data_IF_093963697175
#
_entry.id   IF_093963697175
#
_cell.length_a   1.000
_cell.length_b   1.000
_cell.length_c   1.000
_cell.angle_alpha   90.00
_cell.angle_beta   90.00
_cell.angle_gamma   90.00
#
_symmetry.space_group_name_H-M   'P 1'
#
loop_
_entity.id
_entity.type
_entity.pdbx_description
1 polymer ?
#
# COMPACT_ATOMS: atom_id res chain seq x y z
N UNK A 1 -9.11 0.22 -12.31
CA UNK A 1 -7.97 -0.64 -12.14
C UNK A 1 -7.16 -0.57 -10.72
N UNK A 2 -7.92 -1.49 -9.83
CA UNK A 2 -7.48 -1.67 -8.80
C UNK A 2 -6.21 -2.64 -8.15
N UNK A 3 -4.91 -2.14 -7.61
CA UNK A 3 -3.80 -3.14 -7.77
C UNK A 3 -4.22 -4.20 -6.59
N UNK A 4 -4.04 -5.45 -7.49
CA UNK A 4 -4.35 -6.91 -6.68
C UNK A 4 -3.70 -6.76 -5.64
N UNK A 5 -3.97 -6.98 -4.36
CA UNK A 5 -3.66 -7.00 -2.96
C UNK A 5 -2.82 -8.15 -2.56
N UNK A 6 -2.64 -8.80 -3.80
CA UNK A 6 -2.34 -10.17 -3.85
C UNK A 6 -0.48 -9.85 -4.07
N UNK A 7 -0.66 -9.05 -5.46
CA UNK A 7 1.00 -8.35 -6.19
C UNK A 7 1.12 -7.81 -4.43
N UNK A 8 0.79 -6.94 -3.87
CA UNK A 8 1.45 -6.81 -2.46
C UNK A 8 2.26 -7.29 -1.70
N UNK A 9 1.26 -8.07 -1.11
CA UNK A 9 1.34 -9.34 0.12
C UNK A 9 2.09 -10.49 -0.76
N UNK A 10 1.92 -11.47 -1.98
CA UNK A 10 3.19 -12.02 -2.36
C UNK A 10 4.38 -11.80 -2.11
N UNK A 11 4.82 -10.38 -2.63
CA UNK A 11 6.36 -9.74 -2.06
C UNK A 11 7.06 -9.66 -1.05
N UNK A 12 5.85 -10.08 0.49
CA UNK A 12 6.21 -10.40 1.45
C UNK A 12 6.79 -11.87 1.61
N UNK A 13 6.17 -12.93 0.73
CA UNK A 13 6.96 -14.20 1.05
C UNK A 13 7.97 -14.58 0.86
N UNK A 14 8.70 -14.80 1.36
CA UNK A 14 10.11 -15.57 1.60
C UNK A 14 10.96 -14.56 1.36
N UNK A 15 10.83 -13.28 1.83
CA UNK A 15 12.03 -12.50 2.16
C UNK A 15 12.02 -12.36 3.66
N UNK A 16 13.59 -12.78 4.08
CA UNK A 16 13.35 -12.54 5.71
C UNK A 16 13.57 -10.57 5.89
N UNK A 17 13.21 -10.90 7.29
CA UNK A 17 13.62 -9.44 7.57
C UNK A 17 14.96 -7.80 7.23
N UNK A 18 15.98 -8.73 6.95
CA UNK A 18 17.37 -8.10 6.57
C UNK A 18 17.11 -7.70 4.97
N UNK A 19 16.62 -8.47 4.03
CA UNK A 19 16.35 -8.10 2.93
C UNK A 19 15.43 -7.03 2.63
N UNK A 20 14.35 -7.22 3.37
CA UNK A 20 13.23 -6.88 3.37
C UNK A 20 13.66 -4.99 3.72
N UNK A 21 13.99 -4.97 5.35
CA UNK A 21 15.02 -3.54 5.75
C UNK A 21 15.68 -3.00 4.44
N UNK A 22 16.73 -3.85 3.72
CA UNK A 22 18.06 -3.30 3.18
C UNK A 22 16.89 -2.62 1.81
N UNK A 23 15.82 -3.51 0.98
CA UNK A 23 14.84 -3.04 0.08
C UNK A 23 14.39 -1.92 0.27
N UNK A 24 13.52 -1.75 1.38
CA UNK A 24 12.60 -0.37 1.82
C UNK A 24 13.64 0.17 2.32
N UNK A 25 14.56 1.13 2.27
CA UNK A 25 15.64 1.96 3.65
C UNK A 25 14.59 3.50 3.65
N UNK A 26 13.29 3.39 2.23
CA UNK A 26 12.62 5.15 2.70
C UNK A 26 11.58 4.84 2.14
N UNK A 27 10.47 6.01 2.55
CA UNK A 27 9.16 6.12 1.95
C UNK A 27 9.37 6.68 -0.02
N UNK A 28 10.15 6.68 -0.38
CA UNK A 28 10.91 6.75 -1.64
C UNK A 28 10.74 5.43 -1.96
N UNK A 29 11.31 4.71 -1.88
CA UNK A 29 11.50 3.06 -2.28
C UNK A 29 10.29 2.29 -2.52
N UNK A 30 9.13 2.72 -0.97
CA UNK A 30 8.16 2.13 -0.66
C UNK A 30 6.99 2.80 -2.17
N UNK A 31 7.47 4.48 -2.39
CA UNK A 31 6.92 4.52 -3.43
C UNK A 31 6.94 3.98 -4.74
N UNK A 32 7.72 4.34 -4.59
CA UNK A 32 8.33 3.60 -6.17
C UNK A 32 8.32 2.33 -6.70
N UNK A 33 8.06 1.30 -5.91
CA UNK A 33 7.39 0.35 -5.69
C UNK A 33 5.89 -0.16 -5.96
N UNK A 34 5.40 0.80 -5.24
CA UNK A 34 4.08 0.72 -5.35
C UNK A 34 3.48 1.31 -6.60
N UNK A 35 4.45 1.97 -7.50
CA UNK A 35 4.20 2.88 -8.70
C UNK A 35 4.21 1.57 -9.95
N UNK A 36 5.54 0.72 -10.08
CA UNK A 36 5.17 -0.90 -10.35
C UNK A 36 4.26 -1.54 -10.81
N UNK A 37 4.15 -1.78 -9.38
CA UNK A 37 2.58 -2.56 -9.55
C UNK A 37 1.21 -1.94 -9.65
N UNK A 38 1.23 -0.41 -9.26
CA UNK A 38 -0.67 0.11 -9.91
C UNK A 38 -0.54 0.44 -11.01
N UNK A 39 0.86 0.56 -11.92
CA UNK A 39 0.83 0.68 -13.31
C UNK A 39 1.25 -0.08 -14.31
N UNK A 40 1.75 -1.41 -13.68
CA UNK A 40 2.12 -2.68 -14.14
C UNK A 40 1.52 -3.00 -15.68
N UNK A 41 0.53 -2.60 -15.37
CA UNK A 41 -0.74 -2.81 -16.78
C UNK A 41 -0.70 -1.58 -17.95
N UNK A 42 0.16 -0.56 -17.15
CA UNK A 42 0.08 0.91 -17.99
C UNK A 42 -0.66 1.92 -16.98
N UNK A 43 -0.62 2.86 -17.36
CA UNK A 43 -1.22 4.00 -17.17
C UNK A 43 -2.72 4.48 -17.82
N UNK A 44 -3.81 4.72 -17.40
CA UNK A 44 -4.98 5.50 -17.94
C UNK A 44 -5.53 6.42 -16.69
N UNK A 45 -5.88 7.30 -17.30
CA UNK A 45 -6.28 8.62 -16.14
C UNK A 45 -7.42 8.20 -15.83
N UNK A 46 -7.80 8.26 -14.79
CA UNK A 46 -9.30 8.16 -14.02
C UNK A 46 -10.34 9.10 -14.23
N UNK A 47 -9.87 10.37 -14.43
CA UNK A 47 -11.07 11.09 -15.25
C UNK A 47 -11.26 11.16 -16.85
N UNK A 48 -10.40 10.68 -17.58
CA UNK A 48 -10.65 11.51 -18.99
C UNK A 48 -10.23 9.89 -19.88
N UNK A 49 -9.34 8.95 -19.41
CA UNK A 49 -9.38 7.54 -20.16
C UNK A 49 -7.87 8.08 -20.27
N UNK A 50 -6.97 9.29 -21.07
CA UNK A 50 -5.61 9.83 -21.59
C UNK A 50 -5.06 8.52 -20.59
N UNK A 51 -4.12 8.03 -21.76
CA UNK A 51 -2.79 7.29 -21.28
C UNK A 51 -1.39 8.23 -21.21
N UNK A 52 -1.54 9.27 -21.79
CA UNK A 52 -0.56 9.94 -21.61
C UNK A 52 -0.29 10.71 -20.40
N UNK A 53 0.51 10.93 -19.73
CA UNK A 53 1.16 11.41 -18.47
C UNK A 53 2.91 11.95 -17.96
N UNK A 54 3.03 12.73 -16.99
CA UNK A 54 4.05 13.18 -16.40
C UNK A 54 4.79 12.77 -15.04
N UNK A 55 5.31 11.94 -14.76
CA UNK A 55 6.13 11.49 -13.48
C UNK A 55 6.42 13.13 -12.76
N UNK A 56 6.17 12.90 -11.51
CA UNK A 56 6.85 13.85 -10.48
C UNK A 56 7.85 12.94 -9.67
N UNK A 57 8.69 14.20 -8.57
CA UNK A 57 9.60 13.80 -7.74
C UNK A 57 9.13 12.62 -6.46
N UNK A 58 7.84 12.77 -6.51
CA UNK A 58 7.28 11.35 -5.49
C UNK A 58 6.58 10.63 -6.35
N UNK A 59 7.22 9.97 -7.36
CA UNK A 59 6.79 9.07 -8.73
C UNK A 59 5.05 8.97 -8.42
N UNK A 60 4.26 10.55 -8.58
CA UNK A 60 3.04 10.68 -8.94
C UNK A 60 2.96 10.54 -10.29
N UNK A 61 1.47 10.60 -10.97
CA UNK A 61 1.73 10.49 -12.65
C UNK A 61 0.58 11.71 -12.89
N UNK A 62 1.01 12.57 -13.58
CA UNK A 62 -0.06 14.03 -13.70
C UNK A 62 -0.31 13.65 -15.53
N UNK A 63 -1.81 13.38 -15.42
CA UNK A 63 -2.49 13.19 -16.71
C UNK A 63 -1.84 14.22 -17.97
N UNK A 64 -1.40 14.10 -19.26
CA UNK A 64 -1.05 15.45 -19.77
C UNK A 64 -2.57 15.74 -20.64
N UNK A 65 -3.84 15.53 -20.51
CA UNK A 65 -4.50 15.80 -21.02
C UNK A 65 -5.88 16.74 -20.18
N UNK A 66 -6.14 16.41 -18.58
CA UNK A 66 -6.66 17.25 -17.69
C UNK A 66 -5.91 17.28 -16.84
N UNK A 67 -4.63 17.30 -16.66
CA UNK A 67 -4.01 17.91 -15.43
C UNK A 67 -4.14 17.05 -13.66
N UNK A 68 -5.31 15.94 -14.26
CA UNK A 68 -5.68 14.64 -13.16
C UNK A 68 -4.20 14.16 -12.44
N UNK A 69 -3.82 14.73 -10.87
CA UNK A 69 -2.53 13.89 -10.55
C UNK A 69 -3.08 12.82 -9.85
N UNK A 70 -2.28 11.86 -9.78
CA UNK A 70 -2.59 10.51 -9.00
C UNK A 70 -1.14 10.07 -8.11
N UNK A 71 -1.20 9.81 -7.27
CA UNK A 71 -0.23 9.38 -5.56
C UNK A 71 -0.35 7.66 -5.80
N UNK A 72 1.19 7.63 -5.65
CA UNK A 72 1.20 5.72 -5.87
C UNK A 72 0.29 5.26 -4.93
N UNK A 73 0.29 5.65 -3.49
CA UNK A 73 -0.26 5.38 -2.35
C UNK A 73 -1.98 5.37 -2.55
N UNK A 74 -2.42 6.27 -4.14
CA UNK A 74 -3.64 6.22 -4.23
C UNK A 74 -4.63 4.96 -4.67
N UNK A 75 -5.91 4.71 -3.18
CA UNK A 75 -7.30 3.80 -3.66
C UNK A 75 -5.79 2.36 -3.81
N UNK A 76 -5.02 2.87 -2.65
CA UNK A 76 -4.83 1.28 -1.93
C UNK A 76 -4.55 1.19 -0.51
N UNK A 77 -4.01 -0.08 0.27
CA UNK A 77 -3.77 -0.33 1.71
C UNK A 77 -3.21 0.70 2.24
N UNK A 78 -2.52 1.46 1.50
CA UNK A 78 -1.56 2.47 1.93
C UNK A 78 -1.79 3.88 1.23
N UNK A 79 -3.78 4.03 1.26
CA UNK A 79 -4.00 5.39 0.97
C UNK A 79 -4.09 6.06 2.40
N UNK A 80 -3.90 7.13 2.58
CA UNK A 80 -4.09 8.29 3.65
C UNK A 80 -3.02 7.57 4.64
N UNK A 81 -2.46 6.80 4.79
CA UNK A 81 -1.16 6.52 5.65
C UNK A 81 -0.95 8.09 6.27
N UNK A 82 -0.83 7.72 7.87
CA UNK A 82 0.14 9.28 8.07
C UNK A 82 1.47 8.90 9.07
N UNK A 83 1.58 7.53 9.41
CA UNK A 83 2.54 7.43 9.89
C UNK A 83 4.05 6.67 9.38
N UNK A 84 3.46 7.23 8.13
CA UNK A 84 5.32 6.84 7.07
C UNK A 84 4.19 5.68 6.12
N UNK A 85 5.01 5.54 4.92
CA UNK A 85 4.40 4.56 3.85
C UNK A 85 5.26 3.43 3.94
N UNK A 86 6.51 3.53 4.61
CA UNK A 86 7.55 2.45 5.08
C UNK A 86 7.49 1.99 6.36
N UNK A 87 6.76 2.26 7.29
CA UNK A 87 6.05 1.93 8.63
C UNK A 87 4.79 1.23 8.30
N UNK A 88 4.47 1.46 7.49
CA UNK A 88 3.06 0.46 7.15
C UNK A 88 3.64 -0.47 6.11
N UNK A 89 4.47 -0.62 5.02
CA UNK A 89 5.19 -2.09 4.90
C UNK A 89 5.53 -2.71 5.87
N UNK A 90 6.01 -2.40 6.82
CA UNK A 90 6.85 -3.04 7.85
C UNK A 90 5.59 -3.96 8.32
N UNK A 91 5.03 -2.92 8.90
CA UNK A 91 3.41 -3.79 9.79
C UNK A 91 3.14 -4.77 8.92
N UNK A 92 2.64 -4.11 7.14
CA UNK A 92 2.29 -5.83 6.29
C UNK A 92 3.07 -6.68 5.93
N UNK A 93 3.91 -6.48 6.33
CA UNK A 93 5.35 -7.90 5.92
C UNK A 93 5.33 -8.41 7.23
N UNK A 94 5.16 -7.74 8.36
CA UNK A 94 5.16 -8.58 9.63
C UNK A 94 3.18 -9.53 10.24
N UNK A 95 2.99 -8.56 9.18
CA UNK A 95 1.13 -9.67 9.43
C UNK A 95 1.13 -10.51 8.82
N UNK A 96 2.05 -10.79 7.33
CA UNK A 96 2.03 -11.38 6.18
C UNK A 96 2.79 -12.86 6.24
N UNK A 97 4.17 -12.31 7.23
CA UNK A 97 5.02 -13.23 7.73
C UNK A 97 4.83 -14.15 8.99
N UNK A 98 3.86 -13.20 9.66
CA UNK A 98 4.23 -14.27 11.35
C UNK A 98 2.85 -15.11 11.27
N UNK A 99 3.37 -16.76 11.83
CA UNK A 99 1.95 -17.22 12.27
C UNK A 99 1.71 -17.06 13.68
N UNK A 100 2.11 -15.73 14.52
CA UNK A 100 1.40 -15.88 15.48
C UNK A 100 0.33 -14.17 15.57
N UNK A 101 -0.90 -14.37 16.35
CA UNK A 101 -1.67 -13.63 16.51
C UNK A 101 -1.13 -12.31 17.04
N UNK A 102 -1.45 -11.16 15.76
CA UNK A 102 -1.02 -10.15 16.37
C UNK A 102 -2.15 -9.08 17.18
N UNK A 103 -1.93 -8.35 18.45
CA UNK A 103 -2.59 -7.13 18.94
C UNK A 103 -2.48 -6.39 18.42
N UNK A 104 -3.43 -5.08 18.39
CA UNK A 104 -3.03 -4.05 18.10
C UNK A 104 -2.61 -2.92 19.13
N UNK A 105 -2.57 -3.17 20.10
CA UNK A 105 -1.83 -2.60 21.57
C UNK A 105 -0.41 -3.16 21.18
N UNK A 106 0.06 -4.14 21.41
CA UNK A 106 1.35 -4.49 20.92
C UNK A 106 2.12 -4.05 19.92
N UNK A 107 1.01 -4.05 18.62
CA UNK A 107 1.87 -3.00 17.33
C UNK A 107 1.73 -1.92 17.44
N UNK A 108 0.94 -1.08 18.35
CA UNK A 108 1.05 0.29 18.59
C UNK A 108 2.25 0.71 19.25
N UNK A 109 2.43 -0.08 20.19
CA UNK A 109 3.57 0.52 20.97
C UNK A 109 5.12 -0.32 20.09
N UNK A 110 5.02 -0.98 19.36
CA UNK A 110 6.29 -1.42 18.60
C UNK A 110 6.94 -0.77 17.49
N UNK A 111 5.48 0.20 16.65
CA UNK A 111 6.19 0.94 15.27
C UNK A 111 5.46 2.52 16.12
N UNK A 112 5.28 2.77 17.53
CA UNK A 112 5.08 4.24 18.05
C UNK A 112 3.91 4.60 17.60
N UNK A 113 2.43 3.94 17.28
CA UNK A 113 1.52 3.77 16.56
C UNK A 113 0.32 4.08 17.96
N UNK A 114 -0.32 4.70 17.14
CA UNK A 114 -1.85 5.12 18.87
C UNK A 114 -2.51 4.01 18.67
N UNK A 115 -3.19 3.19 19.70
CA UNK A 115 -4.00 1.94 19.02
C UNK A 115 -5.25 1.64 18.22
N UNK A 116 -5.93 2.84 18.66
CA UNK A 116 -6.80 2.74 17.35
C UNK A 116 -6.30 2.86 16.08
N UNK A 117 -5.62 3.68 16.01
CA UNK A 117 -4.97 4.17 14.23
C UNK A 117 -4.16 2.73 13.92
N UNK A 118 -3.73 1.86 14.73
CA UNK A 118 -3.09 0.57 14.28
C UNK A 118 -4.09 -0.49 14.32
N UNK A 119 -5.68 -0.25 14.88
CA UNK A 119 -6.47 -1.42 14.51
C UNK A 119 -7.21 -1.21 13.60
N UNK A 120 -7.32 0.21 13.06
CA UNK A 120 -7.94 0.33 11.92
C UNK A 120 -7.27 -0.12 10.59
N UNK A 121 -5.60 0.04 10.50
CA UNK A 121 -4.53 -0.11 9.30
C UNK A 121 -4.69 -2.10 9.70
N UNK A 122 -4.84 -2.31 10.90
CA UNK A 122 -4.51 -3.77 10.81
C UNK A 122 -5.26 -4.18 10.34
N UNK A 123 -7.29 -4.01 10.56
CA UNK A 123 -8.31 -4.37 10.00
C UNK A 123 -8.18 -4.10 8.45
N UNK A 124 -7.33 -2.75 8.28
CA UNK A 124 -7.50 -2.73 6.63
C UNK A 124 -6.71 -3.83 6.01
N UNK A 125 -5.34 -4.36 6.48
CA UNK A 125 -4.52 -5.34 6.05
C UNK A 125 -5.38 -6.27 6.13
N UNK A 126 -6.16 -6.70 7.25
CA UNK A 126 -6.66 -8.44 6.98
C UNK A 126 -7.76 -8.56 6.25
N UNK A 127 -8.42 -7.41 6.00
CA UNK A 127 -9.53 -7.41 5.09
C UNK A 127 -8.93 -7.37 3.47
N UNK A 128 -7.71 -6.97 3.28
CA UNK A 128 -7.00 -7.11 1.92
C UNK A 128 -6.35 -8.74 1.67
N UNK A 129 -5.87 -9.21 2.96
CA UNK A 129 -5.19 -10.66 2.58
C UNK A 129 -6.42 -11.44 2.62
N UNK A 130 -8.02 -11.15 3.10
CA UNK A 130 -8.90 -12.01 3.03
C UNK A 130 -9.63 -12.23 1.54
N UNK A 131 -9.27 -10.86 1.04
CA UNK A 131 -9.71 -10.40 -0.49
C UNK A 131 -9.17 -11.14 -1.33
N UNK A 132 -7.93 -11.55 -1.10
CA UNK A 132 -7.13 -12.03 -1.84
C UNK A 132 -7.28 -13.77 -2.03
N UNK A 133 -8.17 -14.08 -1.31
CA UNK A 133 -8.40 -15.87 -0.87
C UNK A 133 -9.93 -16.00 -1.51
N UNK A 134 -10.49 -14.88 -1.75
CA UNK A 134 -11.78 -15.20 -2.42
C UNK A 134 -13.02 -14.12 -2.52
N UNK A 135 -12.88 -12.44 -2.42
CA UNK A 135 -13.92 -11.70 -3.00
C UNK A 135 -13.21 -10.31 -3.08
N UNK A 136 -13.08 -9.40 -4.26
CA UNK A 136 -12.79 -7.77 -4.33
C UNK A 136 -13.26 -7.11 -2.93
N UNK A 137 -12.93 -6.42 -2.29
CA UNK A 137 -13.40 -5.22 -1.23
C UNK A 137 -13.52 -4.15 -2.02
N UNK A 138 -14.55 -3.52 -2.09
CA UNK A 138 -14.61 -1.87 -2.70
C UNK A 138 -14.52 -1.44 -0.98
N UNK A 139 -13.70 -0.18 -1.29
CA UNK A 139 -13.83 0.41 -0.35
C UNK A 139 -14.20 2.15 -0.25
N UNK A 140 -15.53 1.77 0.11
CA UNK A 140 -16.92 2.42 0.43
C UNK A 140 -16.12 3.89 1.18
N UNK A 141 -16.63 5.22 0.75
CA UNK A 141 -15.99 6.48 1.44
C UNK A 141 -16.45 6.63 2.40
N UNK A 142 -17.49 5.92 2.83
CA UNK A 142 -18.17 7.01 4.11
C UNK A 142 -18.45 5.91 5.25
N UNK A 143 -17.35 5.96 6.05
CA UNK A 143 -17.21 5.84 7.76
C UNK A 143 -16.73 6.48 8.71
#
# INVERSE_FOLDING_TARGET
>A
MSIKIEDIMNIFKGQNLLEFAERFKTDLDCKEYLTQIKWQDGYCCRKCGNTGYQVRKNFSRTCNKCSDTEIPTANTIFHRVRFGVRTAFFICFEMATTTKSLSATQMGVRYGIRQKTMRLFMLKVREAIVSSENHPVFYDKNK
#
